data_IF_202641958500
#
_entry.id   IF_202641958500
#
_cell.length_a   1.000
_cell.length_b   1.000
_cell.length_c   1.000
_cell.angle_alpha   90.00
_cell.angle_beta   90.00
_cell.angle_gamma   90.00
#
_symmetry.space_group_name_H-M   'P 1'
#
loop_
_entity.id
_entity.type
_entity.pdbx_description
1 polymer ?
#
# COMPACT_ATOMS: atom_id res chain seq x y z
N UNK A 1 5.36 57.89 41.50
CA UNK A 1 5.76 56.37 42.48
C UNK A 1 5.21 55.58 41.70
N UNK A 2 5.66 54.89 40.77
CA UNK A 2 5.00 54.22 39.76
C UNK A 2 5.45 52.31 40.19
N UNK A 3 3.69 51.81 40.31
CA UNK A 3 4.06 50.53 40.45
C UNK A 3 3.82 49.55 38.79
N UNK A 4 5.11 49.28 39.44
CA UNK A 4 5.61 48.28 37.79
C UNK A 4 4.82 47.21 37.80
N UNK A 5 3.98 46.93 37.23
CA UNK A 5 3.11 45.47 36.86
C UNK A 5 4.30 44.35 36.37
N UNK A 6 4.56 43.32 37.34
CA UNK A 6 5.19 42.38 36.41
C UNK A 6 4.33 40.99 35.92
N UNK A 7 3.95 41.44 34.97
CA UNK A 7 2.98 40.37 34.32
C UNK A 7 3.80 38.84 34.20
N UNK A 8 3.63 37.93 34.96
CA UNK A 8 3.13 36.56 34.73
C UNK A 8 3.25 35.98 33.54
N UNK A 9 4.38 36.35 32.97
CA UNK A 9 4.49 35.48 31.54
C UNK A 9 4.76 33.97 32.16
N UNK A 10 4.11 32.91 31.98
CA UNK A 10 3.86 31.54 31.83
C UNK A 10 4.36 31.46 30.69
N UNK A 11 5.62 30.53 31.07
CA UNK A 11 5.56 29.98 29.19
C UNK A 11 4.86 28.59 28.81
N UNK A 12 3.63 28.60 28.21
CA UNK A 12 3.05 27.79 27.26
C UNK A 12 4.21 26.81 26.94
N UNK A 13 4.89 26.06 27.64
CA UNK A 13 5.96 24.87 26.83
C UNK A 13 4.49 24.01 25.92
N UNK A 14 4.05 24.34 24.66
CA UNK A 14 3.41 23.51 23.72
C UNK A 14 4.04 22.46 23.45
N UNK A 15 4.82 21.64 24.26
CA UNK A 15 5.80 20.33 23.68
C UNK A 15 4.71 18.88 23.98
N UNK A 16 3.40 19.05 24.79
CA UNK A 16 2.85 18.22 25.57
C UNK A 16 1.74 17.35 24.48
N UNK A 17 1.20 18.48 23.92
CA UNK A 17 0.02 18.59 22.75
C UNK A 17 0.26 17.41 21.48
N UNK A 18 1.74 18.14 20.91
CA UNK A 18 2.15 16.94 19.70
C UNK A 18 2.77 16.02 20.34
N UNK A 19 2.99 15.36 21.07
CA UNK A 19 2.84 13.97 21.82
C UNK A 19 1.91 13.29 22.00
N UNK A 20 0.95 13.91 22.85
CA UNK A 20 -0.56 13.12 22.71
C UNK A 20 -1.18 13.00 20.89
N UNK A 21 -1.03 13.56 20.19
CA UNK A 21 -1.31 13.76 18.71
C UNK A 21 -1.03 12.56 18.24
N UNK A 22 0.73 12.64 18.58
CA UNK A 22 1.25 11.45 17.92
C UNK A 22 1.25 9.87 18.29
N UNK A 23 0.94 10.02 19.79
CA UNK A 23 0.49 8.91 20.14
C UNK A 23 -0.89 8.15 20.20
N UNK A 24 -1.65 9.02 19.98
CA UNK A 24 -3.46 8.88 19.49
C UNK A 24 -3.51 8.27 18.48
N UNK A 25 -2.50 8.78 17.21
CA UNK A 25 -2.03 8.52 15.97
C UNK A 25 -2.03 7.12 15.62
N UNK A 26 -0.30 6.96 16.62
CA UNK A 26 0.02 5.44 16.87
C UNK A 26 -0.77 4.33 17.11
N UNK A 27 -1.82 5.01 18.43
CA UNK A 27 -2.89 3.75 18.60
C UNK A 27 -3.71 3.55 17.50
N UNK A 28 -4.39 4.45 16.95
CA UNK A 28 -5.38 4.21 15.73
C UNK A 28 -4.72 3.69 14.81
N UNK A 29 -3.80 3.75 14.25
CA UNK A 29 -3.48 2.58 13.01
C UNK A 29 -3.24 1.18 13.55
N UNK A 30 -2.89 0.78 14.85
CA UNK A 30 -3.08 -0.32 15.06
C UNK A 30 -4.08 -0.82 15.23
N UNK A 31 -4.84 -0.31 16.20
CA UNK A 31 -6.34 -0.78 16.12
C UNK A 31 -6.99 -1.12 14.67
N UNK A 32 -6.96 0.06 13.76
CA UNK A 32 -7.20 -0.02 12.41
C UNK A 32 -6.44 -1.27 11.59
N UNK A 33 -5.55 -1.74 11.32
CA UNK A 33 -4.76 -2.70 11.17
C UNK A 33 -5.38 -3.99 11.36
N UNK A 34 -5.28 -3.76 12.77
CA UNK A 34 -6.01 -5.69 13.30
C UNK A 34 -7.55 -5.65 13.09
N UNK A 35 -8.29 -4.67 13.09
CA UNK A 35 -9.86 -4.27 12.83
C UNK A 35 -9.90 -5.11 11.07
N UNK A 36 -9.08 -4.35 10.09
CA UNK A 36 -8.84 -4.82 8.85
C UNK A 36 -8.32 -5.92 8.42
N UNK A 37 -7.26 -6.89 9.71
CA UNK A 37 -6.85 -7.78 9.18
C UNK A 37 -7.58 -9.04 10.00
N UNK A 38 -8.54 -9.04 10.48
CA UNK A 38 -9.83 -9.81 10.97
C UNK A 38 -10.73 -9.86 10.43
N UNK A 39 -11.10 -9.31 9.22
CA UNK A 39 -12.22 -9.11 8.58
C UNK A 39 -12.02 -10.20 6.90
N UNK A 40 -13.36 -10.62 6.37
CA UNK A 40 -13.36 -11.68 5.61
C UNK A 40 -13.13 -10.47 4.24
N UNK A 41 -12.36 -11.39 3.28
CA UNK A 41 -12.23 -10.61 1.60
C UNK A 41 -13.68 -10.03 1.42
N UNK A 42 -14.90 -10.90 1.83
CA UNK A 42 -16.35 -10.20 1.37
C UNK A 42 -16.61 -9.09 2.04
N UNK A 43 -16.37 -8.99 3.15
CA UNK A 43 -16.38 -7.68 4.12
C UNK A 43 -15.29 -6.42 3.66
N UNK A 44 -14.23 -7.11 3.27
CA UNK A 44 -13.12 -5.37 2.44
C UNK A 44 -13.45 -5.25 1.72
N UNK A 45 -14.38 -5.53 0.60
CA UNK A 45 -14.85 -5.15 -0.29
C UNK A 45 -15.86 -4.40 -0.53
N UNK A 46 -16.84 -4.22 0.44
CA UNK A 46 -17.60 -2.99 0.85
C UNK A 46 -17.13 -1.87 1.26
N UNK A 47 -16.23 -1.67 1.50
CA UNK A 47 -15.38 -0.40 1.93
C UNK A 47 -14.42 -0.28 0.66
N UNK A 48 -14.29 -1.24 -0.72
CA UNK A 48 -13.16 -0.78 -1.57
C UNK A 48 -14.44 0.76 -2.54
N UNK A 49 -13.73 1.20 -3.14
CA UNK A 49 -14.63 1.88 -4.13
C UNK A 49 -14.22 0.98 -5.39
N UNK A 50 -13.76 0.68 -5.84
CA UNK A 50 -12.51 -0.14 -7.02
C UNK A 50 -11.82 -1.19 -6.91
N UNK A 51 -12.18 -2.21 -7.37
CA UNK A 51 -10.77 -3.28 -7.25
C UNK A 51 -10.61 -3.94 -8.40
N UNK A 52 -9.46 -4.64 -8.42
CA UNK A 52 -9.13 -5.84 -10.07
C UNK A 52 -9.08 -7.22 -9.30
N UNK A 53 -9.65 -8.00 -9.08
CA UNK A 53 -9.25 -9.33 -8.46
C UNK A 53 -7.69 -9.87 -9.47
N UNK A 54 -7.45 -10.95 -8.58
CA UNK A 54 -6.13 -11.19 -8.88
C UNK A 54 -6.64 -12.39 -10.14
N UNK A 55 -7.47 -13.17 -10.03
CA UNK A 55 -8.11 -14.25 -11.01
C UNK A 55 -8.63 -13.53 -12.39
N UNK A 56 -8.26 -11.98 -12.37
CA UNK A 56 -8.71 -11.48 -13.85
C UNK A 56 -7.28 -10.79 -14.42
N UNK A 57 -6.72 -11.41 -13.37
CA UNK A 57 -4.80 -11.02 -14.14
C UNK A 57 -4.35 -12.40 -14.75
N UNK A 58 -4.33 -12.04 -16.05
CA UNK A 58 -3.55 -12.81 -16.96
C UNK A 58 -2.34 -13.68 -16.40
N UNK A 59 -1.86 -15.14 -16.05
CA UNK A 59 -0.52 -15.16 -16.46
C UNK A 59 0.21 -15.32 -17.30
N UNK A 60 1.62 -14.94 -17.37
CA UNK A 60 2.34 -14.97 -18.21
C UNK A 60 2.50 -16.16 -19.37
N UNK A 61 2.38 -17.32 -19.06
CA UNK A 61 2.28 -18.60 -19.79
C UNK A 61 0.79 -18.33 -20.52
N UNK A 62 -0.44 -17.93 -19.81
CA UNK A 62 -1.57 -17.49 -20.99
C UNK A 62 -1.88 -16.04 -21.97
N UNK A 63 -0.72 -15.21 -21.40
CA UNK A 63 -0.36 -14.52 -22.50
C UNK A 63 0.14 -14.85 -23.15
N UNK A 64 1.47 -16.00 -23.44
CA UNK A 64 1.90 -16.79 -23.81
C UNK A 64 1.30 -17.83 -25.12
N UNK A 65 0.38 -18.14 -24.54
CA UNK A 65 -0.42 -18.98 -25.44
C UNK A 65 -1.35 -17.99 -26.55
N UNK A 66 -1.72 -16.85 -25.81
CA UNK A 66 -2.13 -16.38 -26.57
C UNK A 66 -1.98 -15.56 -27.90
N UNK A 67 -0.78 -15.41 -27.56
CA UNK A 67 0.23 -14.77 -28.85
C UNK A 67 0.84 -15.89 -29.76
N UNK A 68 1.04 -17.18 -29.04
CA UNK A 68 2.22 -18.33 -30.02
C UNK A 68 0.55 -19.00 -31.00
N UNK A 69 -1.09 -18.57 -30.31
CA UNK A 69 -2.18 -18.64 -31.21
C UNK A 69 -2.15 -18.09 -32.52
N UNK A 70 -1.53 -16.96 -32.58
CA UNK A 70 -1.99 -15.22 -33.60
C UNK A 70 -0.42 -15.47 -34.58
N UNK A 71 0.63 -15.92 -34.23
CA UNK A 71 2.11 -16.34 -34.84
C UNK A 71 2.14 -17.58 -35.33
N UNK A 72 2.55 -17.98 -36.64
CA UNK A 72 2.87 -19.05 -37.14
C UNK A 72 4.38 -19.72 -36.64
N UNK A 73 5.09 -18.45 -36.41
CA UNK A 73 6.52 -18.43 -36.17
C UNK A 73 7.16 -18.09 -35.20
N UNK A 74 6.78 -19.08 -34.38
CA UNK A 74 7.69 -19.16 -32.42
C UNK A 74 7.49 -20.10 -31.88
N UNK A 75 6.91 -21.03 -32.13
CA UNK A 75 6.61 -22.35 -31.39
C UNK A 75 8.20 -23.08 -30.17
N UNK A 76 9.28 -22.96 -30.93
CA UNK A 76 10.69 -23.73 -30.17
C UNK A 76 11.42 -22.80 -29.25
N UNK A 77 10.95 -21.64 -28.54
CA UNK A 77 11.49 -20.77 -27.42
C UNK A 77 10.61 -20.81 -26.69
N UNK A 78 9.32 -20.75 -26.77
CA UNK A 78 8.53 -20.83 -25.48
C UNK A 78 8.19 -22.44 -24.74
N UNK A 79 8.28 -23.32 -25.27
CA UNK A 79 8.48 -24.31 -25.24
C UNK A 79 9.47 -24.88 -23.75
N UNK A 80 10.29 -24.03 -23.54
CA UNK A 80 11.00 -24.31 -22.55
C UNK A 80 10.43 -24.21 -20.91
N UNK A 81 9.57 -25.18 -20.76
CA UNK A 81 8.84 -25.48 -19.32
C UNK A 81 9.49 -24.60 -18.02
N UNK A 82 9.01 -23.17 -18.30
CA UNK A 82 9.54 -22.50 -16.66
C UNK A 82 8.31 -22.45 -16.14
N UNK A 83 7.98 -23.60 -14.95
CA UNK A 83 6.82 -23.45 -13.88
C UNK A 83 6.70 -21.95 -13.43
N UNK A 84 7.63 -21.41 -13.69
CA UNK A 84 7.67 -19.70 -12.74
C UNK A 84 6.56 -18.61 -14.17
N UNK A 85 6.31 -19.06 -15.44
CA UNK A 85 5.62 -18.74 -16.27
C UNK A 85 4.05 -18.35 -15.62
N UNK A 86 3.76 -19.22 -15.10
CA UNK A 86 2.25 -19.78 -14.58
C UNK A 86 2.30 -18.66 -12.95
N UNK A 87 3.62 -18.21 -12.26
CA UNK A 87 3.67 -17.22 -11.31
C UNK A 87 3.91 -16.22 -11.59
N UNK A 88 3.73 -16.00 -12.83
CA UNK A 88 4.51 -14.36 -12.77
C UNK A 88 3.57 -13.82 -13.68
N UNK A 89 2.87 -12.43 -13.83
CA UNK A 89 1.96 -11.41 -14.65
C UNK A 89 2.75 -10.50 -15.09
N UNK A 90 2.07 -9.87 -15.89
CA UNK A 90 2.89 -8.49 -16.36
C UNK A 90 1.36 -7.43 -17.06
N UNK A 91 1.09 -6.56 -15.89
CA UNK A 91 0.11 -5.76 -15.68
C UNK A 91 0.36 -4.72 -15.72
N UNK A 92 -0.60 -3.69 -16.31
CA UNK A 92 -1.01 -2.26 -16.98
C UNK A 92 -1.96 -1.34 -16.37
N UNK A 93 -1.72 -1.41 -15.05
CA UNK A 93 -2.74 -0.48 -14.66
C UNK A 93 -2.58 0.39 -13.34
N UNK A 94 -3.47 0.73 -12.49
CA UNK A 94 -3.25 1.38 -11.71
C UNK A 94 -2.97 0.21 -10.27
N UNK A 95 -2.00 0.07 -9.67
CA UNK A 95 -1.54 -0.62 -8.56
C UNK A 95 -1.98 -0.84 -7.20
N UNK A 96 -2.43 0.46 -7.16
CA UNK A 96 -3.36 0.83 -5.53
C UNK A 96 -4.99 0.27 -5.98
N UNK A 97 -5.41 -0.26 -7.39
CA UNK A 97 -6.46 -1.13 -7.08
C UNK A 97 -6.07 -2.71 -7.13
N UNK A 98 -5.33 -3.22 -7.10
CA UNK A 98 -4.97 -4.68 -7.40
C UNK A 98 -5.20 -4.98 -5.66
N UNK A 99 -6.67 -6.00 -6.11
CA UNK A 99 -6.64 -6.76 -4.68
C UNK A 99 -5.79 -8.14 -4.66
N UNK A 100 -4.68 -7.75 -3.94
CA UNK A 100 -3.50 -8.51 -3.98
C UNK A 100 -3.00 -8.48 -2.28
N UNK A 101 -2.38 -9.46 -1.86
CA UNK A 101 -1.67 -9.43 -0.49
C UNK A 101 -0.84 -8.20 -0.23
N UNK A 102 0.14 -8.34 -0.76
CA UNK A 102 1.17 -6.86 -0.54
C UNK A 102 1.44 -6.21 -2.22
N UNK A 103 1.37 -5.16 -2.23
CA UNK A 103 1.61 -4.38 -3.31
C UNK A 103 3.14 -3.34 -2.57
N UNK A 104 4.23 -3.11 -3.80
CA UNK A 104 5.20 -2.53 -3.54
C UNK A 104 5.55 -0.66 -3.99
N UNK A 105 5.40 -0.15 -2.64
CA UNK A 105 5.91 1.08 -2.89
C UNK A 105 7.23 1.41 -3.41
N UNK A 106 7.56 2.32 -4.30
CA UNK A 106 8.26 2.77 -4.59
C UNK A 106 8.87 4.23 -3.60
N UNK A 107 8.80 3.88 -2.63
CA UNK A 107 8.92 5.46 -1.90
C UNK A 107 10.33 6.39 -2.08
N UNK A 108 10.77 7.33 -1.05
CA UNK A 108 11.90 8.00 -0.77
C UNK A 108 12.03 7.40 0.53
N UNK A 109 13.79 7.70 0.70
CA UNK A 109 14.07 7.69 1.72
C UNK A 109 14.18 9.54 2.32
N UNK A 110 13.28 9.36 3.22
CA UNK A 110 13.29 10.69 3.94
C UNK A 110 13.85 10.82 5.32
N UNK A 111 15.09 11.71 5.21
CA UNK A 111 16.31 11.93 6.40
C UNK A 111 15.13 11.64 7.81
N UNK A 112 15.43 11.02 8.83
CA UNK A 112 15.01 11.33 10.14
C UNK A 112 15.46 12.27 10.70
N UNK A 113 15.20 13.99 10.27
CA UNK A 113 15.74 15.02 11.19
C UNK A 113 14.63 14.52 12.37
N UNK A 114 15.18 13.92 13.43
CA UNK A 114 14.59 14.22 14.52
C UNK A 114 14.49 15.53 15.00
N UNK A 115 13.19 16.44 15.25
CA UNK A 115 12.99 17.08 16.04
C UNK A 115 12.22 17.33 16.77
#
# INVERSE_FOLDING_TARGET
EFPVSLGNLQPKSNRQSSMYQSNKKKRQWKEEKERLLNMTREERRKEYREYVSLDNIPSLMEELKRKASSNDESSEEIQVKNSLCEKVSLYKGDITQLEVDAIVNAGESLPIYIL
#
